data_IF_912856466668
#
_entry.id   IF_912856466668
#
_cell.length_a   1.000
_cell.length_b   1.000
_cell.length_c   1.000
_cell.angle_alpha   90.00
_cell.angle_beta   90.00
_cell.angle_gamma   90.00
#
_symmetry.space_group_name_H-M   'P 1'
#
loop_
_entity.id
_entity.type
_entity.pdbx_description
1 polymer ?
#
# COMPACT_ATOMS: atom_id res chain seq x y z
N UNK A 1 -5.90 3.37 27.53
CA UNK A 1 -6.30 2.44 26.16
C UNK A 1 -7.78 2.22 26.52
N UNK A 2 -8.32 2.83 25.74
CA UNK A 2 -10.07 2.82 25.88
C UNK A 2 -10.55 1.34 25.88
N UNK A 3 -11.45 0.87 27.04
CA UNK A 3 -11.64 -0.57 27.46
C UNK A 3 -12.83 -1.43 26.13
N UNK A 4 -13.61 -0.22 25.84
CA UNK A 4 -14.69 0.10 24.70
C UNK A 4 -14.17 -0.38 23.24
N UNK A 5 -13.18 0.09 23.05
CA UNK A 5 -12.24 -0.24 21.50
C UNK A 5 -11.65 -1.45 21.45
N UNK A 6 -11.20 -1.91 22.82
CA UNK A 6 -10.86 -2.85 22.89
C UNK A 6 -11.81 -4.36 22.88
N UNK A 7 -12.87 -3.88 23.05
CA UNK A 7 -13.89 -5.24 23.35
C UNK A 7 -14.56 -5.23 22.40
N UNK A 8 -14.56 -3.86 20.94
CA UNK A 8 -15.18 -3.68 19.39
C UNK A 8 -14.43 -4.11 19.22
N UNK A 9 -13.03 -4.86 19.26
CA UNK A 9 -11.79 -5.29 18.30
C UNK A 9 -12.29 -6.94 18.64
N UNK A 10 -12.30 -7.33 19.75
CA UNK A 10 -12.97 -8.74 20.42
C UNK A 10 -13.87 -9.48 19.63
N UNK A 11 -15.31 -8.38 19.82
CA UNK A 11 -16.36 -8.57 19.65
C UNK A 11 -16.75 -8.76 17.80
N UNK A 12 -15.75 -7.85 17.02
CA UNK A 12 -15.60 -7.76 16.05
C UNK A 12 -14.95 -9.52 15.30
N UNK A 13 -13.42 -9.83 15.73
CA UNK A 13 -12.95 -11.29 15.57
C UNK A 13 -13.58 -12.17 16.06
N UNK A 14 -14.82 -11.86 17.11
CA UNK A 14 -15.65 -13.11 17.26
C UNK A 14 -16.89 -13.26 16.21
N UNK A 15 -16.89 -12.02 15.55
CA UNK A 15 -17.76 -12.24 14.61
C UNK A 15 -17.05 -12.72 13.59
N UNK A 16 -15.95 -12.59 12.92
CA UNK A 16 -15.60 -13.04 11.94
C UNK A 16 -15.37 -14.50 11.91
N UNK A 17 -15.10 -15.37 13.60
CA UNK A 17 -14.64 -16.15 13.52
C UNK A 17 -16.06 -17.37 13.13
N UNK A 18 -17.53 -16.75 13.32
CA UNK A 18 -18.49 -17.04 13.28
C UNK A 18 -19.02 -17.52 11.99
N UNK A 19 -18.28 -16.79 10.96
CA UNK A 19 -18.33 -16.68 9.15
C UNK A 19 -18.41 -18.12 8.79
N UNK A 20 -19.66 -18.54 7.73
CA UNK A 20 -19.44 -19.75 7.20
C UNK A 20 -18.89 -19.60 5.36
N UNK A 21 -18.64 -18.63 5.25
CA UNK A 21 -18.34 -18.16 4.45
C UNK A 21 -17.62 -16.75 4.00
N UNK A 22 -16.95 -16.88 3.04
CA UNK A 22 -15.72 -16.23 2.61
C UNK A 22 -16.30 -14.58 2.19
N UNK A 23 -17.39 -14.49 2.23
CA UNK A 23 -18.33 -13.41 1.52
C UNK A 23 -18.68 -12.32 2.40
N UNK A 24 -18.88 -13.31 3.66
CA UNK A 24 -19.86 -12.81 5.06
C UNK A 24 -18.96 -12.48 5.56
N UNK A 25 -17.31 -12.77 5.95
CA UNK A 25 -16.06 -12.21 6.14
C UNK A 25 -16.12 -10.49 5.58
N UNK A 26 -15.99 -10.82 4.35
CA UNK A 26 -15.56 -9.40 3.88
C UNK A 26 -16.53 -8.11 3.96
N UNK A 27 -17.79 -8.40 4.02
CA UNK A 27 -19.43 -7.45 4.52
C UNK A 27 -18.63 -7.24 5.55
N UNK A 28 -18.52 -8.15 6.83
CA UNK A 28 -18.21 -7.82 8.15
C UNK A 28 -16.90 -6.81 8.26
N UNK A 29 -15.91 -7.13 7.35
CA UNK A 29 -14.70 -6.36 7.29
C UNK A 29 -15.23 -4.36 7.04
N UNK A 30 -16.42 -4.61 6.16
CA UNK A 30 -16.50 -3.51 5.32
C UNK A 30 -17.28 -2.52 6.00
N UNK A 31 -18.42 -3.00 6.88
CA UNK A 31 -19.46 -2.75 7.77
C UNK A 31 -18.27 -1.87 9.05
N UNK A 32 -17.38 -2.34 9.20
CA UNK A 32 -16.51 -2.26 10.22
C UNK A 32 -15.01 -1.34 10.16
N UNK A 33 -14.63 -1.25 8.88
CA UNK A 33 -13.88 -0.46 8.48
C UNK A 33 -12.94 0.88 9.58
N UNK A 34 -13.49 1.27 10.09
CA UNK A 34 -13.06 2.47 11.19
C UNK A 34 -12.86 1.65 12.69
N UNK A 35 -12.55 0.29 12.74
CA UNK A 35 -12.60 -0.84 13.86
C UNK A 35 -11.19 -1.73 13.31
N UNK A 36 -10.93 -1.64 12.28
CA UNK A 36 -10.14 -2.59 11.51
C UNK A 36 -8.82 -1.61 11.68
N UNK A 37 -7.96 -1.35 12.62
CA UNK A 37 -6.75 -0.38 13.02
C UNK A 37 -5.75 -0.87 13.99
N UNK A 38 -4.46 -0.91 13.99
CA UNK A 38 -3.73 -1.28 14.34
C UNK A 38 -3.61 -1.85 15.89
N UNK A 39 -4.82 -1.68 16.77
CA UNK A 39 -5.29 -2.03 17.40
C UNK A 39 -5.92 -2.93 17.19
N UNK A 40 -6.71 -3.41 16.55
CA UNK A 40 -7.40 -4.26 15.75
C UNK A 40 -6.37 -5.57 16.24
N UNK A 41 -5.34 -5.11 15.25
CA UNK A 41 -4.45 -6.41 14.80
C UNK A 41 -3.13 -6.73 16.03
N UNK A 42 -3.10 -6.06 16.95
CA UNK A 42 -2.96 -6.56 18.43
C UNK A 42 -3.87 -7.39 18.86
N UNK A 43 -4.81 -6.92 18.79
CA UNK A 43 -6.17 -8.17 19.49
C UNK A 43 -6.12 -9.16 18.38
N UNK A 44 -5.97 -9.19 17.25
CA UNK A 44 -6.17 -10.64 16.28
C UNK A 44 -4.63 -11.23 17.20
N UNK A 45 -3.28 -10.76 17.43
CA UNK A 45 -2.49 -11.58 17.84
C UNK A 45 -2.12 -12.16 19.00
N UNK A 46 -3.15 -10.81 20.21
CA UNK A 46 -3.24 -11.82 21.28
C UNK A 46 -4.16 -12.70 21.36
N UNK A 47 -5.39 -12.70 20.70
CA UNK A 47 -6.54 -13.60 20.56
C UNK A 47 -5.86 -15.19 19.99
N UNK A 48 -4.90 -15.01 18.83
CA UNK A 48 -4.13 -15.86 18.24
C UNK A 48 -2.96 -16.75 19.26
N UNK A 49 -2.76 -16.05 20.13
CA UNK A 49 -1.66 -16.99 21.12
C UNK A 49 -2.42 -17.54 21.95
N UNK A 50 -3.98 -16.95 22.52
CA UNK A 50 -4.53 -17.58 23.35
C UNK A 50 -5.14 -18.95 22.76
N UNK A 51 -5.54 -19.15 21.38
CA UNK A 51 -6.06 -20.26 20.73
C UNK A 51 -4.47 -21.60 20.58
N UNK A 52 -3.64 -20.70 20.75
CA UNK A 52 -2.30 -21.75 20.31
C UNK A 52 -1.88 -22.29 21.82
N UNK A 53 -2.23 -21.52 23.18
CA UNK A 53 -2.24 -22.34 24.51
C UNK A 53 -3.32 -23.14 24.63
N UNK A 54 -4.73 -23.39 23.96
CA UNK A 54 -5.93 -24.13 24.07
C UNK A 54 -5.21 -25.28 23.26
N UNK A 55 -4.28 -25.19 22.30
CA UNK A 55 -3.83 -26.14 21.37
C UNK A 55 -5.04 -26.03 20.03
N UNK A 56 -5.63 -25.17 19.67
CA UNK A 56 -6.47 -24.93 18.58
C UNK A 56 -5.47 -24.09 17.43
N UNK A 57 -4.72 -24.94 17.01
CA UNK A 57 -3.90 -24.41 15.89
C UNK A 57 -4.68 -24.03 14.45
N UNK A 58 -5.55 -24.85 14.30
CA UNK A 58 -6.78 -24.14 13.13
C UNK A 58 -6.82 -23.20 13.23
N UNK A 59 -7.71 -22.73 14.82
CA UNK A 59 -8.15 -21.20 14.73
C UNK A 59 -7.30 -19.89 14.55
N UNK A 60 -5.74 -20.77 15.21
CA UNK A 60 -4.45 -20.10 15.32
C UNK A 60 -3.69 -19.43 14.11
N UNK A 61 -3.65 -20.15 13.10
CA UNK A 61 -3.27 -20.40 11.83
C UNK A 61 -3.88 -19.41 11.23
N UNK A 62 -5.51 -19.79 10.91
CA UNK A 62 -6.32 -18.92 10.18
C UNK A 62 -6.31 -17.33 11.05
N UNK A 63 -6.53 -16.82 12.44
CA UNK A 63 -6.22 -15.59 12.93
C UNK A 63 -5.06 -15.38 12.41
N UNK A 64 -4.12 -15.50 12.48
CA UNK A 64 -2.26 -15.06 11.42
C UNK A 64 -2.51 -15.08 10.28
N UNK A 65 -3.07 -15.55 9.05
CA UNK A 65 -3.95 -15.58 7.92
C UNK A 65 -4.43 -14.37 7.82
N UNK A 66 -5.45 -13.98 8.81
CA UNK A 66 -6.06 -13.15 8.93
C UNK A 66 -5.11 -11.58 9.17
N UNK A 67 -4.45 -11.81 9.62
CA UNK A 67 -3.67 -10.54 9.88
C UNK A 67 -2.88 -10.59 8.79
N UNK A 68 -2.42 -11.49 7.83
CA UNK A 68 -1.44 -11.10 7.13
C UNK A 68 -2.04 -10.99 5.85
N UNK A 69 -3.18 -11.24 5.80
CA UNK A 69 -4.14 -10.79 4.54
C UNK A 69 -4.47 -9.28 4.68
N UNK A 70 -4.36 -9.59 2.84
CA UNK A 70 -4.84 -7.39 2.62
C UNK A 70 -6.03 -7.29 3.09
N UNK A 71 -6.52 -6.36 3.42
CA UNK A 71 -8.19 -5.77 3.65
C UNK A 71 -8.98 -5.86 2.28
N UNK A 72 -8.37 -6.43 1.03
CA UNK A 72 -9.03 -5.96 -0.54
C UNK A 72 -10.03 -6.42 -0.70
N UNK A 73 -11.21 -6.65 0.19
CA UNK A 73 -12.15 -7.09 -0.38
C UNK A 73 -13.45 -6.55 -0.89
N UNK A 74 -13.21 -5.25 -0.82
CA UNK A 74 -14.19 -4.54 -0.61
C UNK A 74 -14.51 -3.45 -1.93
N UNK A 75 -13.74 -2.96 -2.81
CA UNK A 75 -14.24 -2.77 -4.43
C UNK A 75 -13.29 -1.10 -4.05
N UNK A 76 -13.10 0.05 -5.30
CA UNK A 76 -13.96 -0.46 -6.68
C UNK A 76 -12.52 0.41 -7.80
N UNK A 77 -12.20 -0.49 -8.65
CA UNK A 77 -11.81 0.28 -9.88
C UNK A 77 -12.61 1.77 -10.06
N UNK A 78 -11.76 2.88 -9.53
CA UNK A 78 -12.38 4.04 -10.15
C UNK A 78 -11.15 4.62 -11.04
N UNK A 79 -11.04 5.01 -12.10
CA UNK A 79 -10.19 5.38 -12.27
C UNK A 79 -10.62 7.27 -11.97
N UNK A 80 -9.89 7.51 -11.31
CA UNK A 80 -9.94 8.88 -10.77
C UNK A 80 -9.52 9.97 -11.66
N UNK A 81 -10.79 10.93 -11.96
CA UNK A 81 -10.61 12.20 -12.53
C UNK A 81 -9.84 13.04 -11.93
N UNK A 82 -8.97 13.72 -11.86
CA UNK A 82 -8.29 14.64 -10.82
C UNK A 82 -8.99 15.99 -10.89
N UNK A 83 -9.54 16.06 -11.79
CA UNK A 83 -10.66 17.15 -11.92
C UNK A 83 -11.83 16.94 -10.72
N UNK A 84 -12.22 16.04 -10.18
CA UNK A 84 -13.00 15.97 -9.31
C UNK A 84 -12.71 16.05 -7.83
N UNK A 85 -11.25 16.04 -7.44
CA UNK A 85 -10.58 16.48 -6.43
C UNK A 85 -10.29 17.76 -6.27
N UNK A 86 -10.96 18.45 -4.79
CA UNK A 86 -10.63 19.64 -4.63
C UNK A 86 -9.11 19.92 -4.13
N UNK A 87 -8.65 21.07 -4.08
CA UNK A 87 -7.46 21.85 -4.54
C UNK A 87 -6.43 21.25 -2.71
N UNK A 88 -7.02 21.67 -1.93
CA UNK A 88 -6.47 21.23 -0.45
C UNK A 88 -5.96 19.21 -0.52
N UNK A 89 -6.90 18.64 -1.41
CA UNK A 89 -6.64 17.60 -1.46
C UNK A 89 -5.75 16.88 -2.24
N UNK A 90 -6.09 17.30 -3.30
CA UNK A 90 -4.54 17.16 -4.32
C UNK A 90 -3.29 17.20 -3.50
N UNK A 91 -3.22 18.52 -2.84
CA UNK A 91 -2.14 19.19 -2.31
C UNK A 91 -1.97 18.14 -1.10
N UNK A 92 -2.53 17.52 -0.35
CA UNK A 92 -2.52 16.25 0.50
C UNK A 92 -2.07 15.20 0.00
N UNK A 93 -2.40 15.01 -1.36
CA UNK A 93 -2.06 14.01 -1.96
C UNK A 93 -0.36 13.93 -2.71
N UNK A 94 -0.27 15.16 -2.90
CA UNK A 94 0.97 15.86 -3.50
C UNK A 94 2.10 15.47 -2.08
N UNK A 95 1.51 15.80 -1.03
CA UNK A 95 2.54 16.05 0.07
C UNK A 95 2.52 14.88 0.83
N UNK A 96 1.87 13.68 0.94
CA UNK A 96 1.91 12.69 1.44
C UNK A 96 2.99 11.44 0.03
N UNK A 97 2.78 11.76 -0.97
CA UNK A 97 3.94 11.70 -2.07
C UNK A 97 5.43 11.49 -1.79
N UNK A 98 5.47 13.02 -1.66
CA UNK A 98 6.89 13.76 -1.28
C UNK A 98 7.50 13.23 0.16
N UNK A 99 6.74 12.87 1.36
CA UNK A 99 6.83 12.13 2.28
C UNK A 99 7.60 10.80 1.96
N UNK A 100 6.63 10.31 1.11
CA UNK A 100 7.03 8.43 0.49
C UNK A 100 8.44 8.43 0.12
N UNK A 101 8.44 8.74 -0.84
CA UNK A 101 9.06 9.37 -2.01
C UNK A 101 10.86 9.70 -1.01
N UNK A 102 10.99 10.97 0.38
CA UNK A 102 11.98 11.13 0.93
C UNK A 102 12.26 9.95 1.72
N UNK A 103 11.19 9.43 2.53
CA UNK A 103 11.28 7.84 3.10
C UNK A 103 12.18 6.93 2.49
N UNK A 104 11.60 6.63 1.18
CA UNK A 104 12.37 5.50 0.36
C UNK A 104 13.66 5.77 0.27
N UNK A 105 13.89 7.41 -0.32
CA UNK A 105 15.45 7.82 -0.43
C UNK A 105 16.25 7.75 1.34
N UNK A 106 15.65 8.17 1.85
CA UNK A 106 16.60 8.27 3.34
C UNK A 106 16.95 6.88 3.76
N UNK A 107 15.84 5.77 3.18
CA UNK A 107 16.21 4.14 3.49
C UNK A 107 16.44 3.84 3.46
N UNK A 108 17.06 3.95 2.04
CA UNK A 108 17.37 3.22 0.84
C UNK A 108 16.56 2.03 0.11
N UNK A 109 15.14 2.02 0.01
CA UNK A 109 14.17 1.66 0.01
C UNK A 109 13.96 0.40 0.77
N UNK A 110 14.17 0.82 2.61
CA UNK A 110 13.82 -0.25 3.46
C UNK A 110 12.23 -0.21 3.91
N UNK A 111 11.96 -1.07 3.48
CA UNK A 111 10.20 -1.19 3.50
C UNK A 111 9.87 -1.07 5.45
N UNK A 112 10.86 -1.40 6.07
CA UNK A 112 10.68 -1.22 7.94
C UNK A 112 10.22 0.46 7.88
N UNK A 113 10.60 1.36 7.32
CA UNK A 113 10.48 2.98 7.67
C UNK A 113 9.42 3.16 6.67
N UNK A 114 9.44 2.87 5.38
CA UNK A 114 8.27 2.83 4.41
C UNK A 114 6.60 2.44 5.27
N UNK A 115 6.46 1.13 5.03
CA UNK A 115 5.25 0.90 5.47
C UNK A 115 4.26 1.34 6.40
N UNK A 116 4.88 2.06 7.75
CA UNK A 116 4.39 2.42 8.70
C UNK A 116 3.49 4.13 8.54
N UNK A 117 4.25 4.77 7.39
CA UNK A 117 4.24 6.22 6.46
C UNK A 117 2.80 5.25 5.41
N UNK A 118 3.40 4.27 4.78
CA UNK A 118 1.77 3.76 3.82
C UNK A 118 0.84 3.22 4.72
N UNK A 119 0.74 2.46 5.80
CA UNK A 119 -0.28 2.61 6.85
C UNK A 119 -0.98 3.30 7.28
N UNK A 120 -0.53 4.58 7.85
CA UNK A 120 -1.07 5.57 8.13
C UNK A 120 -1.80 6.40 7.07
N UNK A 121 -1.80 6.24 6.05
CA UNK A 121 -2.17 6.85 4.34
C UNK A 121 -2.43 5.87 3.66
N UNK A 122 -3.46 4.68 4.15
CA UNK A 122 -4.09 3.59 3.61
C UNK A 122 -4.96 4.19 2.79
N UNK A 123 -6.12 4.75 2.71
CA UNK A 123 -7.03 5.56 1.97
C UNK A 123 -6.71 6.51 1.18
N UNK A 124 -5.67 6.85 0.93
CA UNK A 124 -4.45 7.65 -0.37
C UNK A 124 -3.99 7.02 -1.17
N UNK A 125 -3.85 5.15 -1.48
CA UNK A 125 -2.93 4.37 -1.76
C UNK A 125 -4.13 4.05 -2.72
N UNK A 126 -4.43 5.03 -3.97
CA UNK A 126 -5.78 4.51 -5.03
C UNK A 126 -4.97 4.89 -6.55
N UNK A 127 -5.59 5.22 -7.32
CA UNK A 127 -5.73 6.03 -8.75
C UNK A 127 -5.30 6.95 -8.55
N UNK A 128 -5.14 7.99 -7.44
CA UNK A 128 -5.21 9.65 -7.82
C UNK A 128 -4.05 9.71 -7.41
N UNK A 129 -3.49 8.79 -6.11
CA UNK A 129 -1.84 8.64 -5.97
C UNK A 129 -1.19 8.59 -6.97
N UNK A 130 -1.32 7.52 -8.41
CA UNK A 130 -1.20 6.88 -9.55
C UNK A 130 -0.99 8.10 -10.12
N UNK A 131 -2.27 8.85 -10.33
CA UNK A 131 -1.79 9.95 -11.76
C UNK A 131 -1.14 10.82 -10.84
N UNK A 132 -1.13 11.52 -9.88
CA UNK A 132 -0.32 12.67 -9.25
C UNK A 132 1.41 12.05 -9.36
N UNK A 133 1.21 11.18 -8.76
CA UNK A 133 3.12 10.52 -9.39
C UNK A 133 3.20 9.78 -10.90
N UNK A 134 2.03 10.24 -11.99
CA UNK A 134 2.67 10.32 -12.87
C UNK A 134 2.62 12.02 -13.64
N UNK A 135 2.10 12.47 -13.12
CA UNK A 135 2.60 13.88 -13.31
C UNK A 135 3.37 14.79 -12.55
N UNK A 136 3.77 14.18 -11.50
CA UNK A 136 4.98 15.10 -10.86
C UNK A 136 6.08 14.35 -11.60
N UNK A 137 6.22 13.00 -11.14
CA UNK A 137 7.34 12.03 -12.07
C UNK A 137 7.82 12.45 -13.55
N UNK A 138 6.72 12.48 -14.77
CA UNK A 138 7.38 12.83 -15.91
C UNK A 138 7.21 14.77 -15.83
N UNK A 139 6.99 15.62 -15.12
CA UNK A 139 7.52 16.67 -14.96
C UNK A 139 9.03 16.40 -14.29
N UNK A 140 9.29 16.12 -13.38
CA UNK A 140 10.59 16.26 -12.63
C UNK A 140 11.71 16.03 -13.51
N UNK A 141 11.53 14.59 -13.78
CA UNK A 141 12.60 14.27 -15.11
C UNK A 141 12.93 14.42 -16.02
N UNK A 142 11.42 14.95 -16.60
CA UNK A 142 12.05 16.00 -18.00
C UNK A 142 12.95 17.22 -17.48
N UNK A 143 12.64 17.71 -16.39
CA UNK A 143 12.92 19.14 -16.39
C UNK A 143 14.62 19.18 -15.93
N UNK A 144 15.22 17.89 -14.55
CA UNK A 144 16.39 17.63 -14.03
C UNK A 144 17.47 17.20 -14.95
N UNK A 145 18.49 17.40 -14.36
CA UNK A 145 19.81 16.92 -15.28
C UNK A 145 20.08 16.14 -15.39
N UNK A 146 20.85 15.54 -16.58
CA UNK A 146 21.03 13.59 -16.19
C UNK A 146 20.91 12.88 -14.94
N UNK A 147 22.26 13.10 -14.19
CA UNK A 147 22.24 12.66 -13.23
C UNK A 147 21.44 12.70 -12.14
N UNK A 148 20.76 13.93 -11.90
CA UNK A 148 19.89 14.39 -10.72
C UNK A 148 18.36 13.05 -11.18
N UNK A 149 18.41 13.64 -12.50
CA UNK A 149 16.91 12.42 -13.33
C UNK A 149 17.33 11.00 -13.50
N UNK A 150 18.31 10.23 -13.22
CA UNK A 150 18.68 8.93 -12.78
C UNK A 150 18.47 8.86 -11.71
N UNK A 151 18.87 9.85 -11.20
CA UNK A 151 18.60 9.81 -9.36
C UNK A 151 17.26 9.34 -8.57
N UNK A 152 16.54 10.31 -9.13
CA UNK A 152 14.99 10.35 -9.15
C UNK A 152 14.27 8.73 -9.42
N UNK A 153 14.72 8.59 -10.62
CA UNK A 153 14.27 7.71 -11.40
C UNK A 153 14.31 6.45 -10.38
N UNK A 154 15.47 6.19 -10.38
CA UNK A 154 16.03 5.02 -9.03
C UNK A 154 14.98 5.20 -7.85
N UNK A 155 14.52 6.32 -7.08
CA UNK A 155 13.84 6.42 -6.20
C UNK A 155 12.83 6.39 -6.64
N UNK A 156 11.99 6.60 -7.80
CA UNK A 156 10.63 6.14 -8.13
C UNK A 156 10.18 4.53 -8.08
N UNK A 157 11.91 4.04 -8.81
CA UNK A 157 11.95 2.23 -8.81
C UNK A 157 12.00 1.78 -7.59
N UNK A 158 12.63 2.11 -6.44
CA UNK A 158 12.50 1.50 -5.11
C UNK A 158 10.85 1.68 -4.30
N UNK A 159 10.69 3.19 -4.63
CA UNK A 159 9.25 3.37 -4.16
C UNK A 159 8.25 2.27 -4.72
N UNK A 160 8.53 2.64 -5.94
CA UNK A 160 6.99 0.80 -6.74
C UNK A 160 7.39 -0.17 -6.40
N UNK A 161 8.44 -0.95 -6.05
CA UNK A 161 9.37 -1.70 -5.58
C UNK A 161 8.54 -2.02 -4.56
N UNK A 162 8.03 -1.18 -3.04
CA UNK A 162 8.04 -1.35 -2.05
C UNK A 162 6.32 -1.18 -1.55
N UNK A 163 5.94 -0.27 -2.82
CA UNK A 163 3.92 -0.48 -2.88
C UNK A 163 3.64 -2.01 -3.39
N UNK A 164 4.18 -2.04 -4.38
CA UNK A 164 4.05 -3.50 -4.98
C UNK A 164 3.52 -4.52 -4.28
N UNK A 165 4.66 -4.61 -2.59
CA UNK A 165 4.75 -5.64 -1.99
C UNK A 165 3.97 -5.11 -0.78
N UNK A 166 3.55 -3.88 -0.28
CA UNK A 166 2.93 -3.30 0.67
C UNK A 166 1.12 -4.12 1.07
N UNK A 167 1.54 -5.04 2.04
CA UNK A 167 0.30 -6.29 2.06
C UNK A 167 -0.89 -4.96 2.60
N UNK A 168 -0.77 -4.32 3.02
CA UNK A 168 -1.67 -3.47 3.83
C UNK A 168 -2.83 -2.63 2.99
N UNK A 169 -2.79 -2.75 1.93
CA UNK A 169 -3.75 -1.42 0.96
C UNK A 169 -4.21 -2.07 -0.54
N UNK A 170 -4.73 -1.53 -1.41
CA UNK A 170 -5.73 -2.36 -2.30
C UNK A 170 -4.36 -2.64 -3.43
N UNK A 171 -4.37 -3.99 -3.95
CA UNK A 171 -2.81 -4.76 -4.55
C UNK A 171 -3.61 -3.81 -6.04
N UNK A 172 -4.26 -3.48 -6.60
CA UNK A 172 -4.82 -3.83 -7.76
C UNK A 172 -4.28 -2.16 -8.10
N UNK A 173 -4.73 -0.80 -6.98
CA UNK A 173 -3.57 0.37 -6.70
C UNK A 173 -2.87 0.19 -6.58
N UNK A 174 -2.21 -0.36 -5.64
CA UNK A 174 -0.51 -0.80 -5.70
C UNK A 174 -0.11 -1.13 -6.49
N UNK A 175 -0.53 -1.89 -7.43
CA UNK A 175 -0.02 -2.35 -8.33
C UNK A 175 0.04 -0.85 -9.50
N UNK A 176 -0.78 -0.21 -9.43
CA UNK A 176 -1.40 0.46 -10.75
C UNK A 176 -0.47 1.99 -10.52
N UNK A 177 0.04 2.35 -8.94
CA UNK A 177 1.13 2.60 -8.56
C UNK A 177 2.36 2.61 -9.06
N UNK A 178 2.16 1.16 -8.82
CA UNK A 178 3.70 0.25 -9.17
C UNK A 178 4.25 0.68 -10.58
N UNK A 179 3.24 -0.13 -11.37
CA UNK A 179 3.13 0.29 -12.97
C UNK A 179 3.77 1.49 -13.89
N UNK A 180 2.55 2.66 -13.17
CA UNK A 180 3.00 4.02 -13.22
C UNK A 180 4.51 4.36 -13.13
N UNK A 181 4.91 4.48 -11.79
CA UNK A 181 6.10 4.57 -11.54
C UNK A 181 6.98 3.93 -12.58
N UNK A 182 7.02 2.65 -12.85
CA UNK A 182 8.33 2.38 -13.79
C UNK A 182 7.55 2.66 -15.25
N UNK A 183 6.62 2.83 -16.16
CA UNK A 183 6.13 3.35 -16.88
C UNK A 183 7.13 5.16 -17.24
N UNK A 184 6.89 5.83 -16.12
CA UNK A 184 7.46 7.37 -15.82
C UNK A 184 8.95 7.02 -16.17
N UNK A 185 9.59 6.29 -15.30
CA UNK A 185 11.02 5.94 -15.52
C UNK A 185 11.25 5.50 -17.03
N UNK A 186 10.71 4.71 -17.46
CA UNK A 186 10.81 4.55 -19.32
C UNK A 186 11.05 5.33 -19.92
N UNK A 187 10.13 6.16 -19.56
CA UNK A 187 10.25 7.75 -20.82
C UNK A 187 11.55 8.54 -20.53
N UNK A 188 11.90 7.95 -19.48
CA UNK A 188 13.80 8.95 -20.09
C UNK A 188 14.69 7.75 -19.81
N UNK A 189 14.53 6.55 -19.05
CA UNK A 189 15.51 5.55 -18.95
C UNK A 189 15.19 4.72 -20.38
N UNK A 190 16.03 5.07 -20.92
CA UNK A 190 16.50 4.21 -22.24
C UNK A 190 17.70 3.22 -22.14
N UNK A 191 17.34 2.44 -23.00
CA UNK A 191 18.12 1.32 -23.74
C UNK A 191 19.14 1.69 -23.85
N UNK A 192 19.28 2.93 -24.77
CA UNK A 192 20.38 3.33 -25.13
C UNK A 192 21.29 4.02 -24.22
N UNK A 193 20.85 5.07 -23.62
CA UNK A 193 21.15 5.64 -21.91
C UNK A 193 21.94 4.77 -20.98
N UNK A 194 20.93 4.50 -20.68
CA UNK A 194 20.79 3.18 -19.46
C UNK A 194 20.28 1.90 -19.45
N UNK A 195 20.99 0.59 -20.66
CA UNK A 195 20.59 -0.07 -20.80
C UNK A 195 20.42 -0.93 -19.52
N UNK A 196 21.13 -0.75 -18.06
CA UNK A 196 20.78 -2.09 -17.27
C UNK A 196 19.54 -1.44 -16.15
N UNK A 197 19.16 -0.62 -16.07
CA UNK A 197 18.72 0.13 -15.40
C UNK A 197 16.86 0.27 -16.18
N UNK A 198 16.83 0.02 -17.25
CA UNK A 198 15.86 0.27 -18.68
C UNK A 198 15.52 -1.28 -18.28
N UNK A 199 16.67 -2.29 -18.21
CA UNK A 199 16.11 -3.82 -18.30
C UNK A 199 15.79 -4.41 -17.29
N UNK A 200 16.10 -3.75 -16.14
CA UNK A 200 15.77 -4.37 -14.32
C UNK A 200 14.08 -3.33 -14.25
N UNK A 201 14.10 -2.22 -14.95
CA UNK A 201 12.68 -1.57 -15.06
C UNK A 201 11.76 -2.22 -15.79
N UNK A 202 12.05 -2.64 -17.29
CA UNK A 202 10.79 -3.66 -17.57
C UNK A 202 10.93 -4.96 -17.37
N UNK A 203 11.83 -5.64 -16.56
CA UNK A 203 11.81 -6.94 -15.50
C UNK A 203 10.17 -6.54 -14.59
N UNK A 204 11.13 -5.28 -13.56
CA UNK A 204 9.68 -5.04 -12.81
C UNK A 204 8.29 -4.59 -13.50
N UNK A 205 8.48 -3.81 -14.40
CA UNK A 205 6.94 -3.40 -14.57
C UNK A 205 6.20 -5.06 -15.80
N UNK A 206 6.68 -5.81 -15.96
CA UNK A 206 6.43 -7.17 -16.57
C UNK A 206 6.02 -8.03 -15.31
N UNK A 207 6.31 -7.83 -14.17
CA UNK A 207 6.52 -8.81 -12.61
C UNK A 207 5.17 -8.27 -12.07
N UNK A 208 4.84 -6.70 -12.64
CA UNK A 208 3.54 -6.21 -11.92
C UNK A 208 2.13 -6.08 -12.91
#
# INVERSE_FOLDING_TARGET
>A
MNEKRQQAHINLIQSLLNCRSNDEIREILAANQGLVDVGFLQTVEAVTKIFLQQGDEKTANWLQSLAMQPMEALNLDTIVDLQSLGEEEIKAYFQFLMEVLQATENSMGNCQVVYPLLAKNIGKLDGALAEILRCWGTNILRKAQADEAEYLAAVIVEFSNIIKQFPWANKASNMEIAITGYEVVLKVCTKEALPIDWAATQNNLANA
#
